data_IF_293437055334
#
_entry.id   IF_293437055334
#
_cell.length_a   1.000
_cell.length_b   1.000
_cell.length_c   1.000
_cell.angle_alpha   90.00
_cell.angle_beta   90.00
_cell.angle_gamma   90.00
#
_symmetry.space_group_name_H-M   'P 1'
#
loop_
_entity.id
_entity.type
_entity.pdbx_description
1 polymer ?
#
# COMPACT_ATOMS: atom_id res chain seq x y z
N UNK A 1 -51.54 -39.85 -32.64
CA UNK A 1 -50.58 -38.96 -32.21
C UNK A 1 -49.43 -38.86 -32.78
N UNK A 2 -48.79 -37.85 -33.79
CA UNK A 2 -47.49 -37.73 -34.44
C UNK A 2 -46.14 -37.62 -33.66
N UNK A 3 -45.51 -38.19 -33.26
CA UNK A 3 -44.25 -37.96 -32.64
C UNK A 3 -43.52 -36.78 -32.65
N UNK A 4 -42.96 -36.11 -31.89
CA UNK A 4 -42.25 -35.02 -31.72
C UNK A 4 -41.15 -34.80 -32.81
N UNK A 5 -41.42 -33.96 -34.22
CA UNK A 5 -40.09 -34.71 -34.91
C UNK A 5 -38.62 -33.38 -34.28
N UNK A 6 -38.25 -33.95 -33.65
CA UNK A 6 -36.85 -33.03 -33.24
C UNK A 6 -35.55 -32.90 -33.87
N UNK A 7 -35.65 -32.95 -35.00
CA UNK A 7 -34.36 -32.60 -35.98
C UNK A 7 -34.35 -31.08 -36.17
N UNK A 8 -33.26 -31.29 -35.89
CA UNK A 8 -32.13 -29.22 -35.57
C UNK A 8 -31.96 -29.52 -37.36
N UNK A 9 -33.67 -28.13 -37.88
CA UNK A 9 -32.86 -28.14 -38.85
C UNK A 9 -32.18 -26.63 -39.23
N UNK A 10 -31.63 -25.99 -40.17
CA UNK A 10 -30.79 -24.59 -40.47
C UNK A 10 -31.72 -23.52 -39.99
N UNK A 11 -32.83 -23.85 -40.96
CA UNK A 11 -33.62 -22.53 -40.21
C UNK A 11 -34.48 -22.63 -38.94
N UNK A 12 -34.53 -23.93 -38.46
CA UNK A 12 -34.98 -24.03 -36.78
C UNK A 12 -33.92 -23.05 -35.77
N UNK A 13 -32.46 -23.26 -36.11
CA UNK A 13 -31.60 -22.17 -35.60
C UNK A 13 -31.24 -21.07 -35.59
N UNK A 14 -31.81 -20.70 -37.03
CA UNK A 14 -31.56 -19.39 -37.05
C UNK A 14 -32.23 -18.49 -36.72
N UNK A 15 -33.48 -19.36 -37.09
CA UNK A 15 -34.93 -18.51 -35.72
C UNK A 15 -34.65 -18.72 -34.59
N UNK A 16 -34.13 -19.41 -34.19
CA UNK A 16 -33.86 -19.42 -32.21
C UNK A 16 -32.66 -18.21 -32.67
N UNK A 17 -31.24 -18.59 -33.33
CA UNK A 17 -30.50 -17.48 -32.77
C UNK A 17 -31.52 -15.87 -33.40
N UNK A 18 -32.08 -15.79 -33.58
CA UNK A 18 -32.31 -14.13 -33.85
C UNK A 18 -34.04 -14.21 -32.87
N UNK A 19 -34.72 -14.85 -32.45
CA UNK A 19 -35.32 -14.79 -30.97
C UNK A 19 -34.65 -14.57 -29.83
N UNK A 20 -33.74 -15.44 -29.94
CA UNK A 20 -33.20 -15.76 -28.40
C UNK A 20 -32.01 -15.42 -28.14
N UNK A 21 -31.63 -14.54 -29.01
CA UNK A 21 -29.98 -14.06 -29.14
C UNK A 21 -29.80 -13.01 -27.87
N UNK A 22 -30.34 -12.42 -27.22
CA UNK A 22 -30.57 -11.49 -26.28
C UNK A 22 -30.62 -12.50 -24.45
N UNK A 23 -30.85 -13.64 -24.24
CA UNK A 23 -30.93 -14.56 -23.43
C UNK A 23 -29.59 -15.65 -23.39
N UNK A 24 -29.12 -15.79 -24.69
CA UNK A 24 -27.66 -16.02 -24.62
C UNK A 24 -26.80 -15.04 -24.27
N UNK A 25 -26.99 -13.31 -24.40
CA UNK A 25 -26.02 -12.23 -23.99
C UNK A 25 -25.78 -12.35 -22.30
N UNK A 26 -27.30 -12.36 -21.81
CA UNK A 26 -27.43 -12.41 -20.67
C UNK A 26 -26.67 -13.93 -20.00
N UNK A 27 -26.60 -14.82 -20.43
CA UNK A 27 -26.29 -15.96 -19.60
C UNK A 27 -24.64 -15.95 -20.06
N UNK A 28 -24.08 -15.14 -20.63
CA UNK A 28 -23.18 -14.94 -20.85
C UNK A 28 -22.08 -13.81 -19.75
N UNK A 29 -22.85 -12.83 -19.34
CA UNK A 29 -22.83 -11.43 -18.67
C UNK A 29 -23.04 -12.67 -17.28
N UNK A 30 -23.87 -13.23 -16.81
CA UNK A 30 -23.78 -14.36 -15.54
C UNK A 30 -22.90 -14.93 -15.60
N UNK A 31 -22.45 -15.82 -16.40
CA UNK A 31 -20.99 -16.66 -16.45
C UNK A 31 -20.17 -15.90 -16.10
N UNK A 32 -19.68 -15.10 -17.01
CA UNK A 32 -18.78 -14.24 -16.80
C UNK A 32 -18.53 -13.40 -15.18
N UNK A 33 -19.48 -12.79 -14.87
CA UNK A 33 -20.38 -12.25 -13.37
C UNK A 33 -19.90 -12.92 -12.31
N UNK A 34 -20.31 -14.34 -12.55
CA UNK A 34 -20.91 -15.35 -11.87
C UNK A 34 -18.83 -16.07 -11.76
N UNK A 35 -18.42 -16.05 -12.72
CA UNK A 35 -17.10 -16.61 -12.73
C UNK A 35 -16.46 -15.29 -11.77
N UNK A 36 -16.54 -14.16 -11.79
CA UNK A 36 -15.33 -13.41 -11.51
C UNK A 36 -16.05 -13.32 -9.71
N UNK A 37 -16.97 -13.30 -9.15
CA UNK A 37 -17.36 -13.52 -8.10
C UNK A 37 -16.98 -14.45 -7.50
N UNK A 38 -16.86 -15.88 -8.31
CA UNK A 38 -15.99 -17.27 -7.73
C UNK A 38 -14.88 -16.80 -7.25
N UNK A 39 -14.05 -16.11 -8.25
CA UNK A 39 -12.67 -16.21 -7.99
C UNK A 39 -12.43 -14.85 -7.12
N UNK A 40 -12.92 -13.85 -7.02
CA UNK A 40 -12.52 -12.91 -6.34
C UNK A 40 -13.17 -13.42 -4.37
N UNK A 41 -13.86 -14.49 -4.74
CA UNK A 41 -14.51 -15.11 -3.37
C UNK A 41 -13.25 -16.64 -2.83
N UNK A 42 -12.86 -17.26 -3.88
CA UNK A 42 -11.80 -18.09 -3.87
C UNK A 42 -10.53 -17.35 -3.77
N UNK A 43 -9.67 -16.52 -3.97
CA UNK A 43 -8.83 -16.04 -4.04
C UNK A 43 -8.12 -16.04 -3.07
N UNK A 44 -7.47 -16.71 -2.77
CA UNK A 44 -6.29 -16.80 -1.02
C UNK A 44 -5.84 -15.28 -0.91
N UNK A 45 -5.84 -15.06 -0.08
CA UNK A 45 -5.38 -13.96 0.50
C UNK A 45 -4.28 -13.83 1.71
N UNK A 46 -3.36 -13.83 1.58
CA UNK A 46 -2.40 -13.83 3.20
C UNK A 46 -3.07 -13.43 4.06
N UNK A 47 -2.52 -13.79 5.09
CA UNK A 47 -3.30 -13.08 6.70
C UNK A 47 -2.42 -11.94 7.29
N UNK A 48 -3.28 -11.11 8.03
CA UNK A 48 -2.02 -10.19 8.04
C UNK A 48 -1.32 -9.98 8.64
N UNK A 49 -0.96 -11.39 9.19
CA UNK A 49 0.36 -11.25 9.95
C UNK A 49 1.65 -11.94 9.19
N UNK A 50 1.12 -11.76 8.02
CA UNK A 50 2.38 -12.38 7.10
C UNK A 50 1.94 -11.25 5.61
N UNK A 51 1.87 -9.89 6.34
CA UNK A 51 2.14 -9.32 5.22
C UNK A 51 2.98 -7.99 5.61
N UNK A 52 3.62 -7.52 4.97
CA UNK A 52 4.07 -5.72 5.31
C UNK A 52 3.78 -5.16 3.72
N UNK A 53 2.74 -4.18 4.49
CA UNK A 53 2.48 -2.87 3.23
C UNK A 53 2.59 -1.48 3.22
N UNK A 54 3.32 -0.98 2.55
CA UNK A 54 4.47 0.13 2.48
C UNK A 54 2.99 1.36 1.95
N UNK A 55 2.34 1.85 2.13
CA UNK A 55 1.16 3.16 1.74
C UNK A 55 1.85 4.10 0.91
N UNK A 56 2.14 4.27 -0.20
CA UNK A 56 3.06 5.62 -0.81
C UNK A 56 1.62 7.04 -1.17
N UNK A 57 1.66 7.69 -0.21
CA UNK A 57 0.85 8.63 -0.50
C UNK A 57 1.53 10.36 -0.82
N UNK A 58 3.02 9.52 -1.70
CA UNK A 58 3.64 10.93 -1.60
C UNK A 58 4.28 10.04 -3.13
N UNK A 59 4.58 11.09 -4.04
CA UNK A 59 5.22 10.88 -5.58
C UNK A 59 6.27 9.75 -5.63
N UNK A 60 6.49 8.94 -6.62
CA UNK A 60 7.20 7.90 -6.55
C UNK A 60 7.16 7.23 -7.17
N UNK A 61 8.69 5.83 -7.47
CA UNK A 61 7.98 5.19 -7.89
C UNK A 61 8.34 3.22 -6.94
N UNK A 62 6.62 3.38 -7.70
CA UNK A 62 6.39 1.74 -6.49
C UNK A 62 7.14 0.23 -7.12
N UNK A 63 7.27 0.63 -8.43
CA UNK A 63 7.98 -0.24 -8.92
C UNK A 63 9.70 -0.60 -8.61
N UNK A 64 9.97 -0.04 -7.96
CA UNK A 64 11.20 0.78 -7.57
C UNK A 64 11.34 0.22 -6.23
N UNK A 65 10.64 0.30 -5.10
CA UNK A 65 10.04 -0.03 -4.05
C UNK A 65 9.67 -1.24 -4.01
N UNK A 66 8.59 -1.70 -4.67
CA UNK A 66 8.33 -3.11 -4.86
C UNK A 66 9.66 -4.17 -4.77
N UNK A 67 10.81 -3.60 -5.81
CA UNK A 67 11.44 -4.50 -5.63
C UNK A 67 13.01 -4.32 -4.62
N UNK A 68 12.81 -3.66 -3.99
CA UNK A 68 13.77 -3.19 -2.72
C UNK A 68 12.76 -4.28 -1.16
N UNK A 69 11.53 -4.34 -1.68
CA UNK A 69 10.82 -4.88 -0.24
C UNK A 69 11.22 -6.45 -0.58
N UNK A 70 10.68 -6.73 -2.10
CA UNK A 70 11.13 -8.05 -2.73
C UNK A 70 12.97 -8.63 -2.26
N UNK A 71 13.91 -8.18 -2.08
CA UNK A 71 14.72 -8.41 -1.75
C UNK A 71 15.16 -8.04 -0.36
N UNK A 72 14.28 -7.63 0.59
CA UNK A 72 14.29 -7.48 2.40
C UNK A 72 13.52 -8.83 2.50
N UNK A 73 12.36 -8.66 1.44
CA UNK A 73 11.86 -10.01 2.19
C UNK A 73 12.09 -11.65 1.87
N UNK A 74 13.11 -11.81 0.60
CA UNK A 74 14.19 -12.66 0.86
C UNK A 74 15.10 -12.87 1.65
N UNK A 75 15.79 -12.00 2.30
CA UNK A 75 17.18 -11.58 2.87
C UNK A 75 16.39 -12.18 4.46
N UNK A 76 15.71 -10.95 4.98
CA UNK A 76 15.36 -10.80 6.56
C UNK A 76 14.04 -11.30 6.99
N UNK A 77 12.95 -11.47 6.20
CA UNK A 77 11.81 -11.57 6.61
C UNK A 77 10.83 -12.87 5.50
N UNK A 78 11.28 -14.22 5.17
CA UNK A 78 11.32 -15.00 4.32
C UNK A 78 9.80 -15.95 4.27
N UNK A 79 9.76 -15.52 5.73
CA UNK A 79 8.08 -16.09 6.37
C UNK A 79 7.03 -15.43 5.76
N UNK A 80 7.30 -13.55 5.66
CA UNK A 80 5.73 -12.80 4.76
C UNK A 80 5.51 -13.53 3.61
N UNK A 81 4.41 -13.46 3.31
CA UNK A 81 3.57 -14.10 2.20
C UNK A 81 3.26 -12.43 1.25
N UNK A 82 3.30 -11.56 1.80
CA UNK A 82 3.54 -10.54 0.79
C UNK A 82 4.29 -8.87 1.69
N UNK A 83 5.07 -8.71 0.85
CA UNK A 83 5.79 -7.52 1.17
C UNK A 83 5.86 -6.48 -0.01
N UNK A 84 5.03 -4.93 -0.02
CA UNK A 84 4.33 -4.91 -1.24
C UNK A 84 4.28 -3.14 -0.86
N UNK A 85 5.15 -2.32 -2.21
CA UNK A 85 4.42 -0.84 -1.89
C UNK A 85 2.90 -1.03 -2.52
N UNK A 86 2.04 -0.03 -2.36
CA UNK A 86 0.93 0.09 -2.90
C UNK A 86 0.98 1.89 -3.25
N UNK A 87 0.96 2.50 -4.16
CA UNK A 87 0.96 3.96 -4.64
C UNK A 87 -0.38 4.52 -4.65
N UNK A 88 -0.87 5.39 -4.14
CA UNK A 88 -1.75 5.79 -4.00
C UNK A 88 -1.93 7.62 -4.73
N UNK A 89 -2.45 8.04 -5.38
CA UNK A 89 -2.55 9.09 -6.03
C UNK A 89 -2.88 10.32 -5.26
N UNK A 90 -1.73 11.48 -4.38
CA UNK A 90 -2.34 12.15 -3.67
C UNK A 90 -2.84 13.29 -4.42
N UNK A 91 -4.30 12.74 -4.40
CA UNK A 91 -5.44 13.95 -4.67
C UNK A 91 -6.13 14.65 -3.49
N UNK A 92 -6.02 15.97 -4.25
CA UNK A 92 -6.59 17.13 -2.90
C UNK A 92 -7.86 16.96 -3.04
N UNK A 93 -9.19 15.95 -3.66
CA UNK A 93 -10.36 16.34 -3.39
C UNK A 93 -10.50 14.99 -2.37
N UNK A 94 -10.36 13.61 -2.99
CA UNK A 94 -10.16 12.34 -2.53
C UNK A 94 -9.30 11.58 -1.88
N UNK A 95 -8.49 12.49 -1.57
CA UNK A 95 -6.51 11.68 -1.07
C UNK A 95 -6.98 11.71 0.20
N UNK A 96 -7.94 12.62 1.15
CA UNK A 96 -7.87 12.68 2.51
C UNK A 96 -9.25 11.25 2.76
N UNK A 97 -10.30 10.88 1.96
CA UNK A 97 -11.09 9.91 2.51
C UNK A 97 -10.83 8.45 2.37
N UNK A 98 -9.72 8.41 1.24
CA UNK A 98 -9.41 7.25 0.50
C UNK A 98 -8.24 6.82 1.61
N UNK A 99 -7.01 8.01 2.47
CA UNK A 99 -6.37 7.51 3.69
C UNK A 99 -7.03 7.07 4.90
N UNK A 100 -8.37 7.93 5.50
CA UNK A 100 -9.13 7.70 6.60
C UNK A 100 -9.67 6.44 6.00
N UNK A 101 -10.02 5.81 4.61
CA UNK A 101 -10.43 4.27 4.75
C UNK A 101 -9.24 3.45 4.71
N UNK A 102 -7.71 3.37 4.39
CA UNK A 102 -7.09 2.85 4.60
C UNK A 102 -7.00 2.46 6.37
N UNK A 103 -7.14 3.61 6.98
CA UNK A 103 -6.72 3.58 8.53
C UNK A 103 -7.62 2.98 8.95
N UNK A 104 -8.92 3.34 8.68
CA UNK A 104 -9.96 2.49 9.33
C UNK A 104 -10.16 1.23 8.81
N UNK A 105 -10.09 0.88 8.01
CA UNK A 105 -9.40 -0.32 7.31
C UNK A 105 -8.46 -1.42 8.03
N UNK A 106 -7.32 -0.87 8.57
CA UNK A 106 -6.43 -1.24 8.88
C UNK A 106 -5.80 -1.94 7.89
N UNK A 107 -5.60 -1.31 6.14
CA UNK A 107 -5.05 -1.62 5.09
C UNK A 107 -3.76 -0.87 5.03
N UNK A 108 -2.64 -1.37 5.54
CA UNK A 108 -1.31 -0.85 5.31
C UNK A 108 -0.52 -0.89 6.70
N UNK A 109 0.78 -0.79 6.50
CA UNK A 109 1.63 -1.05 8.04
C UNK A 109 2.55 0.81 7.90
N UNK A 110 2.98 0.57 6.97
CA UNK A 110 4.12 1.94 6.73
C UNK A 110 3.77 2.75 5.42
N UNK A 111 3.15 3.90 6.19
CA UNK A 111 2.71 5.41 5.29
C UNK A 111 3.95 6.00 5.23
N UNK A 112 4.17 6.70 3.92
CA UNK A 112 4.68 7.73 3.49
C UNK A 112 4.04 8.12 2.63
N UNK A 113 4.23 9.91 3.57
CA UNK A 113 3.17 10.86 3.84
C UNK A 113 3.42 12.08 3.47
N UNK A 114 2.83 13.33 3.10
CA UNK A 114 3.27 14.67 2.76
C UNK A 114 3.23 15.16 4.31
N UNK A 115 3.99 16.26 4.52
CA UNK A 115 4.33 16.77 5.96
C UNK A 115 2.54 17.50 6.11
N UNK A 116 1.91 17.91 4.96
CA UNK A 116 0.71 17.92 5.84
C UNK A 116 -0.51 16.96 6.22
N UNK A 117 -0.53 15.97 5.29
CA UNK A 117 -0.73 14.60 6.29
C UNK A 117 -0.77 14.03 7.00
N UNK A 118 0.76 14.04 7.37
CA UNK A 118 1.45 14.02 8.72
C UNK A 118 0.89 15.07 9.85
N UNK A 119 1.00 16.87 9.75
CA UNK A 119 0.20 17.05 10.63
C UNK A 119 -1.19 17.29 11.07
N UNK A 120 -1.66 16.92 9.55
CA UNK A 120 -3.17 16.50 10.15
C UNK A 120 -3.74 15.34 10.98
N UNK A 121 -3.20 14.13 10.65
CA UNK A 121 -3.35 13.27 11.16
C UNK A 121 -3.09 12.19 12.12
N UNK A 122 -1.40 13.10 12.70
CA UNK A 122 -0.32 12.70 13.27
C UNK A 122 -0.84 12.81 15.05
N UNK A 123 -1.81 13.29 15.25
CA UNK A 123 -2.35 13.83 16.56
C UNK A 123 -3.30 13.29 17.10
N UNK A 124 -4.39 12.48 16.12
CA UNK A 124 -5.13 11.92 16.40
C UNK A 124 -5.06 10.08 16.56
N UNK A 125 -3.88 9.88 16.90
CA UNK A 125 -3.08 8.93 17.40
C UNK A 125 -3.59 7.47 16.53
N UNK A 126 -3.65 7.61 14.68
CA UNK A 126 -3.62 6.95 14.01
C UNK A 126 -2.31 6.36 13.90
N UNK A 127 -1.16 6.85 14.12
CA UNK A 127 0.08 6.41 14.30
C UNK A 127 0.99 5.65 15.32
N UNK A 128 1.70 4.97 15.27
CA UNK A 128 2.24 4.32 16.34
C UNK A 128 3.40 5.03 16.84
N UNK A 129 3.44 5.41 18.10
CA UNK A 129 4.98 6.02 19.07
C UNK A 129 5.92 5.18 18.82
N UNK A 130 6.80 5.99 18.08
CA UNK A 130 8.13 5.32 17.85
C UNK A 130 9.53 5.40 18.51
N UNK A 131 8.88 5.98 19.93
CA UNK A 131 9.93 6.20 20.96
C UNK A 131 9.61 4.94 21.74
N UNK A 132 8.91 4.06 22.14
CA UNK A 132 8.56 2.90 22.72
C UNK A 132 9.44 1.90 21.78
N UNK A 133 10.60 1.97 20.78
CA UNK A 133 10.99 0.76 19.89
C UNK A 133 12.53 1.65 20.51
N UNK A 134 12.72 0.71 21.45
CA UNK A 134 14.37 1.17 21.88
C UNK A 134 15.40 0.45 20.29
N UNK A 135 15.17 -0.27 19.83
CA UNK A 135 16.24 -1.05 19.05
C UNK A 135 16.09 0.61 17.53
N UNK A 136 15.05 0.83 17.39
CA UNK A 136 15.06 1.60 16.72
C UNK A 136 15.27 3.31 17.00
N UNK A 137 15.04 3.63 18.60
CA UNK A 137 15.52 4.65 18.67
C UNK A 137 17.55 4.75 19.08
N UNK A 138 17.91 3.50 19.10
CA UNK A 138 19.20 3.37 19.31
C UNK A 138 19.45 3.17 17.38
N UNK A 139 19.40 2.95 16.43
CA UNK A 139 19.69 3.43 15.29
C UNK A 139 19.41 5.34 14.85
N UNK A 140 18.43 5.65 15.83
CA UNK A 140 18.32 7.14 14.96
C UNK A 140 19.14 7.74 16.16
N UNK A 141 19.44 7.70 17.36
CA UNK A 141 20.45 7.96 17.94
C UNK A 141 22.17 8.23 17.34
N UNK A 142 22.45 6.75 16.89
CA UNK A 142 23.71 6.65 16.47
C UNK A 142 24.06 7.39 15.03
N UNK A 143 22.82 7.25 14.06
CA UNK A 143 23.12 8.17 13.01
C UNK A 143 22.60 9.52 12.69
N UNK A 144 22.27 9.96 14.00
CA UNK A 144 22.12 11.53 14.23
C UNK A 144 20.98 11.83 13.31
N UNK A 145 19.67 11.12 12.96
CA UNK A 145 18.78 11.75 12.51
C UNK A 145 18.05 12.71 13.48
N UNK A 146 18.10 13.74 12.90
CA UNK A 146 16.79 14.60 13.53
C UNK A 146 15.48 14.67 13.67
N UNK A 147 14.60 14.09 14.46
CA UNK A 147 13.45 13.66 14.60
C UNK A 147 12.62 15.03 15.17
N UNK A 148 13.24 16.11 15.14
CA UNK A 148 12.20 17.12 15.71
C UNK A 148 10.72 17.88 14.86
N UNK A 149 10.78 17.30 13.00
CA UNK A 149 9.89 17.29 12.41
C UNK A 149 8.93 15.99 13.04
N UNK A 150 8.80 14.97 13.27
CA UNK A 150 8.02 13.71 14.00
C UNK A 150 7.80 14.05 15.18
N UNK A 151 7.85 14.83 16.05
CA UNK A 151 7.39 15.20 16.98
C UNK A 151 5.80 15.65 17.16
N UNK A 152 4.38 15.20 17.39
CA UNK A 152 3.16 16.03 17.67
C UNK A 152 2.60 15.38 18.91
N UNK A 153 1.78 16.42 19.48
CA UNK A 153 1.16 16.53 20.69
C UNK A 153 -0.14 15.48 20.43
N UNK A 154 -0.07 14.51 21.23
CA UNK A 154 -1.77 13.75 21.18
C UNK A 154 -2.41 14.17 21.51
N UNK A 155 -4.03 14.34 20.85
CA UNK A 155 -4.96 15.12 21.11
C UNK A 155 -5.80 14.80 22.41
N UNK A 156 -6.03 13.49 22.95
CA UNK A 156 -7.00 12.86 23.88
C UNK A 156 -5.63 12.87 24.90
N UNK A 157 -4.49 12.80 25.08
CA UNK A 157 -3.55 12.93 26.33
C UNK A 157 -2.70 13.86 26.82
N UNK A 158 -2.93 14.92 25.62
CA UNK A 158 -1.88 16.00 25.64
C UNK A 158 -0.46 15.42 25.66
N UNK A 159 -0.19 14.51 25.69
CA UNK A 159 1.51 14.46 25.28
C UNK A 159 1.72 14.19 24.25
N UNK A 160 3.45 14.44 24.45
CA UNK A 160 3.84 14.88 23.14
C UNK A 160 4.79 13.61 22.70
N UNK A 161 4.43 12.78 21.57
CA UNK A 161 5.45 11.72 20.91
C UNK A 161 5.80 11.66 19.06
N UNK A 162 6.78 10.81 19.49
CA UNK A 162 7.36 10.83 18.00
C UNK A 162 6.56 9.81 17.48
N UNK A 163 6.08 10.25 16.33
CA UNK A 163 5.40 9.79 15.33
C UNK A 163 5.77 9.51 14.12
N UNK A 164 6.81 9.70 14.07
CA UNK A 164 7.38 9.56 12.36
C UNK A 164 8.85 10.01 12.19
N UNK A 165 9.43 9.52 11.08
CA UNK A 165 11.10 9.43 10.85
C UNK A 165 10.88 10.71 9.44
N UNK A 166 11.58 11.79 9.76
CA UNK A 166 11.16 12.61 8.85
C UNK A 166 12.21 12.00 7.45
N UNK A 167 11.42 12.07 6.60
CA UNK A 167 12.15 11.48 5.44
C UNK A 167 13.45 12.20 4.61
N UNK A 168 13.31 13.77 4.83
CA UNK A 168 14.75 14.24 4.11
C UNK A 168 16.01 14.00 5.08
N UNK A 169 15.72 13.02 6.33
CA UNK A 169 17.05 12.63 7.18
C UNK A 169 17.56 11.20 6.19
N UNK A 170 16.45 10.52 5.67
CA UNK A 170 17.13 9.62 4.28
C UNK A 170 17.23 9.66 3.50
N UNK A 171 18.28 9.84 3.05
CA UNK A 171 19.02 9.90 1.57
C UNK A 171 18.38 8.94 0.63
N UNK A 172 18.29 8.15 1.02
CA UNK A 172 18.25 6.58 -0.10
C UNK A 172 17.32 6.70 -0.35
N UNK A 173 15.89 7.51 0.37
CA UNK A 173 14.85 7.69 -0.35
C UNK A 173 14.43 8.07 -1.14
N UNK A 174 15.54 8.96 -1.92
CA UNK A 174 15.72 10.02 -3.19
C UNK A 174 15.48 8.52 -4.70
N UNK A 175 15.98 7.38 -4.36
CA UNK A 175 15.64 6.63 -5.08
C UNK A 175 14.01 6.06 -5.53
N UNK A 176 13.31 6.05 -4.85
CA UNK A 176 11.85 5.84 -4.72
C UNK A 176 11.07 7.10 -3.99
N UNK A 177 11.13 7.95 -3.50
CA UNK A 177 10.18 9.26 -3.85
C UNK A 177 10.92 10.57 -4.40
N UNK A 178 9.87 11.12 -4.89
CA UNK A 178 10.56 12.35 -6.09
C UNK A 178 10.66 13.43 -5.18
N UNK A 179 10.13 14.02 -3.55
CA UNK A 179 10.61 15.20 -3.13
C UNK A 179 10.29 14.70 -1.47
N UNK A 180 11.42 13.45 -0.66
CA UNK A 180 11.40 13.27 0.48
C UNK A 180 11.85 14.63 1.67
N UNK A 181 12.02 15.33 1.40
CA UNK A 181 12.07 16.70 2.06
C UNK A 181 10.76 17.07 2.92
N UNK A 182 10.09 16.95 1.61
CA UNK A 182 8.36 17.56 1.96
C UNK A 182 7.63 15.96 3.13
N UNK A 183 8.07 14.70 3.24
CA UNK A 183 7.98 13.52 3.61
C UNK A 183 7.74 12.67 5.01
N UNK A 184 7.50 12.15 5.41
CA UNK A 184 7.36 11.64 6.97
C UNK A 184 7.40 9.92 6.39
N UNK A 185 7.99 9.38 6.96
CA UNK A 185 7.82 8.10 7.21
C UNK A 185 6.86 7.88 8.30
N UNK A 186 5.80 6.99 8.57
CA UNK A 186 4.98 7.14 9.60
C UNK A 186 4.05 5.18 9.86
N UNK A 187 3.84 4.70 10.73
CA UNK A 187 3.67 3.51 10.95
C UNK A 187 1.99 3.41 11.68
N UNK A 188 1.14 2.59 11.07
CA UNK A 188 0.13 2.99 11.39
C UNK A 188 -0.20 1.81 12.88
N UNK A 189 -1.28 1.93 13.75
CA UNK A 189 -1.32 1.06 14.87
C UNK A 189 -2.55 0.00 14.78
N UNK A 190 -2.24 -0.81 15.22
CA UNK A 190 -3.28 -2.09 15.37
C UNK A 190 -3.25 -2.64 13.72
N UNK A 191 -2.21 -3.06 13.17
CA UNK A 191 -2.59 -3.95 11.78
C UNK A 191 -2.20 -5.35 12.14
N UNK A 192 -2.29 -5.98 13.02
CA UNK A 192 -1.96 -7.00 13.21
C UNK A 192 -0.73 -7.78 12.96
N UNK A 193 0.02 -6.88 13.02
CA UNK A 193 1.68 -7.54 12.13
C UNK A 193 2.70 -7.13 12.84
N UNK A 194 2.96 -6.00 14.44
CA UNK A 194 3.62 -5.17 14.37
C UNK A 194 5.01 -5.16 14.95
N UNK A 195 5.35 -6.69 15.11
CA UNK A 195 6.65 -7.19 15.48
C UNK A 195 7.73 -6.79 14.01
N UNK A 196 7.33 -8.01 12.65
CA UNK A 196 7.49 -8.05 11.47
C UNK A 196 7.42 -6.71 10.85
N UNK A 197 6.73 -5.62 11.20
CA UNK A 197 6.61 -4.24 10.54
C UNK A 197 7.96 -3.71 11.05
N UNK A 198 7.99 -3.41 12.58
CA UNK A 198 8.84 -2.98 13.56
C UNK A 198 10.59 -3.35 12.94
N UNK A 199 10.83 -4.74 12.77
CA UNK A 199 11.83 -5.31 12.00
C UNK A 199 11.96 -4.60 11.11
N UNK A 200 11.31 -4.30 9.87
CA UNK A 200 10.87 -4.31 8.36
C UNK A 200 11.74 -3.12 8.30
N UNK A 201 11.06 -1.66 9.48
CA UNK A 201 11.13 -0.47 9.18
C UNK A 201 12.61 -0.20 10.08
N UNK A 202 12.99 -0.97 11.08
CA UNK A 202 14.62 -1.09 11.79
C UNK A 202 15.67 -0.94 10.33
N UNK A 203 15.32 -2.10 9.58
CA UNK A 203 15.87 -1.89 8.10
C UNK A 203 15.82 -1.18 7.17
N UNK A 204 14.85 -1.00 6.92
CA UNK A 204 14.33 0.11 6.21
C UNK A 204 15.21 1.54 6.23
N UNK A 205 15.19 1.71 7.73
CA UNK A 205 15.96 2.85 8.24
C UNK A 205 17.25 2.93 8.05
N UNK A 206 17.91 1.86 8.42
CA UNK A 206 19.74 1.34 7.91
C UNK A 206 19.75 1.73 6.82
N UNK A 207 18.77 1.04 5.88
CA UNK A 207 19.07 1.18 4.09
C UNK A 207 18.94 2.32 3.63
N UNK A 208 18.00 2.79 4.25
CA UNK A 208 17.64 4.29 3.66
C UNK A 208 18.70 5.66 4.01
N UNK A 209 19.95 5.52 5.14
CA UNK A 209 20.81 6.40 5.38
C UNK A 209 21.90 6.18 4.17
N UNK A 210 21.95 5.27 3.82
CA UNK A 210 23.28 5.22 2.52
C UNK A 210 22.73 6.06 0.77
N UNK A 211 23.72 6.87 0.98
CA UNK A 211 23.35 7.80 -0.42
C UNK A 211 23.42 6.77 -1.69
N UNK A 212 22.20 7.50 -2.01
CA UNK A 212 21.55 6.03 -3.33
C UNK A 212 23.23 6.44 -4.50
N UNK A 213 23.20 5.17 -5.43
CA UNK A 213 24.53 5.18 -6.64
C UNK A 213 24.13 6.42 -7.20
N UNK A 214 25.25 7.19 -8.06
CA UNK A 214 24.99 8.25 -9.20
C UNK A 214 24.11 7.36 -9.85
N UNK A 215 22.67 8.40 -10.77
CA UNK A 215 22.22 8.24 -11.50
C UNK A 215 20.71 7.49 -11.03
N UNK A 216 20.72 6.68 -9.30
CA UNK A 216 19.69 6.23 -9.10
C UNK A 216 18.11 7.54 -8.64
N UNK A 217 19.04 8.11 -8.67
CA UNK A 217 17.65 9.18 -7.64
C UNK A 217 16.42 9.37 -9.13
N UNK A 218 15.47 9.32 -8.43
CA UNK A 218 14.13 9.28 -9.80
C UNK A 218 14.46 11.24 -10.33
N UNK A 219 14.49 10.92 -11.70
CA UNK A 219 14.57 12.36 -12.08
C UNK A 219 13.71 13.48 -11.87
N UNK A 220 13.61 14.81 -11.39
CA UNK A 220 12.40 15.42 -11.19
C UNK A 220 11.62 15.28 -12.70
N UNK A 221 11.38 15.15 -13.55
CA UNK A 221 10.65 15.75 -14.88
C UNK A 221 10.25 13.72 -15.01
N UNK A 222 10.08 12.91 -14.32
CA UNK A 222 9.16 11.78 -14.06
C UNK A 222 7.93 11.49 -14.10
N UNK A 223 7.01 12.95 -13.22
CA UNK A 223 6.32 13.01 -13.10
C UNK A 223 4.99 13.92 -13.62
N UNK A 224 5.70 14.59 -14.88
CA UNK A 224 5.07 14.75 -15.98
C UNK A 224 4.18 14.24 -17.09
N UNK A 225 3.25 13.57 -16.09
CA UNK A 225 1.70 12.90 -16.80
C UNK A 225 0.14 12.78 -16.23
#
# INVERSE_FOLDING_TARGET
>A
MAAPNFRITKQRMRNHFHYFWWQYLILVLVAIFGWNLVFTMTRYRPPEEKKVIINMYVDGSQEAMNAYMAGVNETLLPEMEEMVAQYTIPDATYGDMVFSTHIAAGEGDIFLVSMDYFQRYASGGVFKVLEDDAELMAIVEESGIDMTKGWRTETETAQKHIYGIPASQLPGLKQYVLLPDDCMVTVAINNGNDENVMIFLRQFVKDMLQEPPEGYAIPADYLIY
#
